data_IF_109108614677
#
_entry.id   IF_109108614677
#
_cell.length_a   1.000
_cell.length_b   1.000
_cell.length_c   1.000
_cell.angle_alpha   90.00
_cell.angle_beta   90.00
_cell.angle_gamma   90.00
#
_symmetry.space_group_name_H-M   'P 1'
#
loop_
_entity.id
_entity.type
_entity.pdbx_description
1 polymer ?
#
# COMPACT_ATOMS: atom_id res chain seq x y z
N UNK A 1 1.98 -15.05 0.60
CA UNK A 1 0.64 -13.70 0.26
C UNK A 1 0.67 -12.98 -0.93
N UNK A 2 -0.41 -13.18 -1.34
CA UNK A 2 -0.50 -13.11 -3.12
C UNK A 2 -1.06 -11.64 -2.92
N UNK A 3 -1.22 -10.37 -3.88
CA UNK A 3 -1.69 -9.31 -3.97
C UNK A 3 -2.99 -9.36 -4.37
N UNK A 4 -3.63 -8.36 -3.43
CA UNK A 4 -4.51 -7.76 -3.33
C UNK A 4 -5.34 -7.15 -4.42
N UNK A 5 -6.12 -7.84 -5.43
CA UNK A 5 -6.73 -6.97 -6.81
C UNK A 5 -7.69 -6.15 -6.89
N UNK A 6 -8.54 -5.96 -5.34
CA UNK A 6 -9.97 -5.55 -4.82
C UNK A 6 -9.93 -5.02 -4.10
N UNK A 7 -9.86 -3.70 -3.96
CA UNK A 7 -10.12 -2.45 -2.73
C UNK A 7 -11.16 -3.48 -1.85
N UNK A 8 -10.70 -3.07 -0.57
CA UNK A 8 -11.41 -3.28 0.74
C UNK A 8 -12.32 -3.08 0.90
N UNK A 9 -13.87 -3.54 1.44
CA UNK A 9 -15.45 -3.54 1.38
C UNK A 9 -15.40 -2.31 2.47
N UNK A 10 -14.55 -3.22 3.20
CA UNK A 10 -14.88 -1.97 4.76
C UNK A 10 -13.15 -1.43 5.41
N UNK A 11 -13.13 -0.23 5.54
CA UNK A 11 -11.67 0.45 5.76
C UNK A 11 -11.59 0.26 6.91
N UNK A 12 -10.50 -0.71 7.18
CA UNK A 12 -9.94 -0.76 8.41
C UNK A 12 -9.58 0.80 9.43
N UNK A 13 -9.68 0.67 10.93
CA UNK A 13 -9.36 2.00 11.55
C UNK A 13 -7.49 2.06 11.56
N UNK A 14 -7.19 3.12 11.95
CA UNK A 14 -5.72 3.22 12.02
C UNK A 14 -5.19 2.45 13.20
N UNK A 15 -6.01 2.13 13.97
CA UNK A 15 -5.30 1.36 15.00
C UNK A 15 -5.48 0.02 14.55
N UNK A 16 -6.50 -0.81 13.98
CA UNK A 16 -6.29 -1.74 13.32
C UNK A 16 -4.91 -2.24 12.66
N UNK A 17 -4.54 -1.28 11.59
CA UNK A 17 -3.44 -1.30 11.13
C UNK A 17 -2.24 -0.82 11.73
N UNK A 18 -2.24 -0.07 12.78
CA UNK A 18 -1.05 0.08 13.27
C UNK A 18 -0.56 -1.89 14.13
N UNK A 19 -1.61 -2.13 14.48
CA UNK A 19 -1.44 -3.73 15.09
C UNK A 19 -1.51 -5.10 14.43
N UNK A 20 -1.03 -4.58 13.24
CA UNK A 20 -0.71 -5.48 12.17
C UNK A 20 0.76 -5.78 12.61
N UNK A 21 1.55 -6.82 12.27
CA UNK A 21 2.20 -7.60 12.60
C UNK A 21 3.36 -7.93 11.00
N UNK A 22 4.43 -7.82 10.89
CA UNK A 22 5.54 -8.08 10.18
C UNK A 22 5.76 -7.01 9.45
N UNK A 23 5.92 -7.07 7.44
CA UNK A 23 5.57 -6.40 6.67
C UNK A 23 4.49 -6.82 5.93
N UNK A 24 3.95 -4.94 5.50
CA UNK A 24 2.69 -4.72 5.29
C UNK A 24 2.86 -3.93 4.64
N UNK A 25 1.56 -3.78 3.44
CA UNK A 25 2.09 -2.91 2.35
C UNK A 25 0.66 -2.23 1.94
N UNK A 26 0.71 -0.85 2.35
CA UNK A 26 -0.97 -0.23 2.53
C UNK A 26 -0.89 0.49 1.44
N UNK A 27 -2.04 0.26 -0.09
CA UNK A 27 -1.83 0.93 -1.19
C UNK A 27 -3.62 1.62 -1.05
N UNK A 28 -2.87 3.05 -1.70
CA UNK A 28 -4.21 3.87 -1.28
C UNK A 28 -4.49 4.62 -2.12
N UNK A 29 -5.94 4.38 -2.67
CA UNK A 29 -6.15 4.90 -4.61
C UNK A 29 -7.50 4.84 -4.62
N UNK A 30 -7.78 4.71 -5.92
CA UNK A 30 -9.17 4.73 -5.99
C UNK A 30 -9.38 3.61 -7.43
N UNK A 31 -10.94 3.00 -7.62
CA UNK A 31 -10.36 1.98 -8.40
C UNK A 31 -10.94 2.85 -10.12
N UNK A 32 -11.15 3.80 -10.04
CA UNK A 32 -11.58 4.81 -11.18
C UNK A 32 -10.12 5.61 -11.78
N UNK A 33 -9.04 5.72 -10.78
CA UNK A 33 -7.76 6.28 -10.88
C UNK A 33 -6.59 6.06 -11.94
N UNK A 34 -6.99 6.60 -12.60
CA UNK A 34 -5.60 6.05 -14.24
C UNK A 34 -4.48 5.52 -13.54
N UNK A 35 -3.67 6.91 -12.54
CA UNK A 35 -2.24 6.50 -12.01
C UNK A 35 -2.30 5.20 -11.64
N UNK A 36 -3.30 5.00 -10.43
CA UNK A 36 -3.40 3.73 -9.53
C UNK A 36 -3.28 2.50 -10.46
N UNK A 37 -4.44 2.56 -11.69
CA UNK A 37 -4.37 1.35 -12.79
C UNK A 37 -3.03 1.51 -13.30
N UNK A 38 -2.17 1.97 -14.19
CA UNK A 38 -1.35 2.06 -14.20
C UNK A 38 0.36 1.32 -13.33
N UNK A 39 -0.08 1.63 -12.23
CA UNK A 39 0.93 0.88 -11.25
C UNK A 39 0.92 -0.41 -10.95
N UNK A 40 -0.49 -0.87 -11.23
CA UNK A 40 -0.46 -2.56 -11.02
C UNK A 40 0.14 -3.36 -11.84
N UNK A 41 0.86 -3.07 -12.71
CA UNK A 41 1.51 -4.61 -13.08
C UNK A 41 2.92 -4.35 -12.56
N UNK A 42 3.64 -3.07 -12.02
CA UNK A 42 5.02 -2.53 -11.41
C UNK A 42 4.64 -3.33 -9.99
N UNK A 43 3.41 -2.56 -9.54
CA UNK A 43 3.16 -3.27 -7.49
C UNK A 43 3.21 -4.76 -7.74
N UNK A 44 2.75 -5.74 -8.81
CA UNK A 44 2.51 -7.05 -8.50
C UNK A 44 3.62 -7.76 -8.76
N UNK A 45 4.67 -7.30 -9.66
CA UNK A 45 5.79 -7.52 -10.01
C UNK A 45 6.52 -7.92 -8.24
N UNK A 46 6.43 -6.75 -7.85
CA UNK A 46 7.46 -6.21 -6.61
C UNK A 46 7.17 -6.90 -5.29
N UNK A 47 5.75 -7.10 -5.77
CA UNK A 47 5.40 -7.80 -4.03
C UNK A 47 5.58 -9.76 -4.58
N UNK A 48 5.34 -10.18 -5.66
CA UNK A 48 5.58 -11.54 -6.29
C UNK A 48 6.85 -11.81 -5.78
N UNK A 49 7.90 -11.11 -5.64
CA UNK A 49 9.43 -11.09 -4.92
C UNK A 49 9.35 -10.91 -3.26
N UNK A 50 8.01 -10.80 -2.86
CA UNK A 50 8.35 -10.63 -1.40
C UNK A 50 7.24 -11.14 -0.59
N UNK A 51 7.22 -12.52 -0.74
CA UNK A 51 5.87 -13.12 -0.45
C UNK A 51 5.24 -13.27 1.02
N UNK A 52 6.25 -12.60 1.92
CA UNK A 52 5.86 -12.31 3.31
C UNK A 52 5.13 -11.57 3.63
N UNK A 53 5.20 -10.21 2.71
CA UNK A 53 3.59 -8.83 2.76
C UNK A 53 2.76 -9.75 2.88
N UNK A 54 1.77 -8.58 3.80
CA UNK A 54 0.30 -8.31 3.65
C UNK A 54 0.36 -7.48 2.91
N UNK A 55 -0.74 -7.56 2.26
CA UNK A 55 -1.43 -6.15 0.98
C UNK A 55 -2.37 -5.71 1.40
N UNK A 56 -3.16 -4.04 1.94
CA UNK A 56 -4.13 -3.67 2.02
C UNK A 56 -4.57 -2.85 0.74
N UNK A 57 -5.24 -3.45 0.10
CA UNK A 57 -5.68 -2.14 -0.81
C UNK A 57 -7.04 -1.38 -0.28
N UNK A 58 -7.19 -0.16 -0.72
CA UNK A 58 -7.82 0.90 1.03
C UNK A 58 -8.31 2.07 -0.65
N UNK A 59 -9.62 2.02 -0.57
CA UNK A 59 -9.47 3.62 -1.06
C UNK A 59 -10.03 4.66 -0.88
N UNK A 60 -8.72 5.54 -1.25
CA UNK A 60 -9.05 7.29 -0.33
C UNK A 60 -9.88 7.87 -1.28
N UNK A 61 -10.73 8.86 -0.34
CA UNK A 61 -10.63 10.31 -1.20
C UNK A 61 -11.68 10.72 0.49
N UNK A 62 -12.66 11.63 -0.16
CA UNK A 62 -13.94 12.19 1.18
C UNK A 62 -14.57 11.13 1.84
N UNK A 63 -14.20 11.61 3.24
CA UNK A 63 -15.03 10.97 4.24
C UNK A 63 -13.84 9.65 4.62
N UNK A 64 -12.69 9.52 3.97
CA UNK A 64 -11.95 7.91 3.81
C UNK A 64 -10.77 8.34 4.74
N UNK A 65 -11.40 7.96 6.01
CA UNK A 65 -10.50 8.51 7.54
C UNK A 65 -8.92 7.88 7.39
N UNK A 66 -8.93 6.42 7.52
CA UNK A 66 -7.41 6.04 7.06
C UNK A 66 -6.49 6.73 6.48
N UNK A 67 -6.77 6.73 5.07
CA UNK A 67 -6.00 7.48 4.32
C UNK A 67 -5.39 9.46 4.62
N UNK A 68 -6.66 9.75 5.46
CA UNK A 68 -6.27 11.01 5.89
C UNK A 68 -5.10 10.83 7.09
N UNK A 69 -5.49 9.43 8.03
CA UNK A 69 -4.38 9.53 8.93
C UNK A 69 -3.30 9.49 8.64
N UNK A 70 -3.06 9.12 7.54
CA UNK A 70 -1.38 8.99 7.20
C UNK A 70 -0.92 10.36 5.96
N UNK A 71 -1.80 11.30 5.84
CA UNK A 71 -1.60 12.40 5.49
C UNK A 71 -1.61 12.23 3.42
N UNK A 72 -2.19 11.12 3.04
CA UNK A 72 -2.21 10.64 1.77
C UNK A 72 -2.78 12.27 0.84
N UNK A 73 -2.44 12.42 -0.44
CA UNK A 73 -2.28 13.70 -0.68
C UNK A 73 -2.62 13.09 -2.47
N UNK A 74 -2.09 11.93 -2.62
CA UNK A 74 -1.94 11.47 -4.46
C UNK A 74 -1.94 10.68 -4.35
N UNK A 75 -2.68 9.81 -5.57
CA UNK A 75 -2.70 8.46 -5.77
C UNK A 75 -2.09 7.69 -6.92
N UNK A 76 -1.85 6.70 -6.67
CA UNK A 76 -1.36 5.91 -5.71
C UNK A 76 -0.23 6.33 -4.46
N UNK A 77 -0.51 6.25 -3.13
CA UNK A 77 0.50 6.03 -2.59
C UNK A 77 0.25 4.91 -1.93
N UNK A 78 1.19 4.48 -1.63
CA UNK A 78 2.19 2.69 -1.19
C UNK A 78 2.73 3.46 0.32
N UNK A 79 2.80 2.80 1.44
CA UNK A 79 2.64 2.71 2.37
C UNK A 79 3.37 1.54 2.90
N UNK A 80 4.42 1.60 3.27
CA UNK A 80 5.16 0.30 3.48
C UNK A 80 5.36 0.12 5.27
N UNK A 81 5.24 -1.09 5.76
CA UNK A 81 5.15 -0.71 6.87
C UNK A 81 6.04 -2.05 7.29
N UNK A 82 6.49 -1.77 8.97
CA UNK A 82 7.25 -3.34 9.74
C UNK A 82 6.28 -3.03 11.03
N UNK A 83 5.17 -4.18 11.65
CA UNK A 83 5.02 -4.00 12.87
C UNK A 83 3.98 -3.04 13.30
N UNK A 84 3.15 -2.70 12.03
CA UNK A 84 2.66 -1.37 12.31
C UNK A 84 3.07 0.11 11.82
N UNK A 85 4.27 -0.23 11.64
CA UNK A 85 5.24 1.75 11.75
C UNK A 85 5.47 1.65 10.34
N UNK A 86 5.09 3.30 9.59
CA UNK A 86 5.81 3.06 8.33
C UNK A 86 7.13 3.37 8.75
N UNK A 87 7.95 2.66 7.62
CA UNK A 87 9.14 2.48 7.00
C UNK A 87 9.49 3.51 6.17
N UNK A 88 8.81 3.10 4.87
CA UNK A 88 8.69 3.72 3.52
C UNK A 88 7.18 4.21 3.05
N UNK A 89 7.82 4.80 1.96
CA UNK A 89 6.00 5.54 1.32
C UNK A 89 6.67 5.73 -0.30
N UNK A 90 5.88 5.16 -1.32
CA UNK A 90 6.31 5.69 -2.38
C UNK A 90 5.14 6.54 -3.28
N UNK A 91 4.95 7.42 -3.71
CA UNK A 91 3.87 8.00 -4.60
C UNK A 91 4.25 8.27 -5.63
N UNK A 92 2.62 7.69 -6.59
CA UNK A 92 3.39 7.78 -7.99
C UNK A 92 4.18 6.51 -8.64
N UNK A 93 4.47 5.46 -8.27
CA UNK A 93 5.70 5.07 -8.66
C UNK A 93 5.48 4.68 -10.00
N UNK A 94 6.98 4.97 -10.71
CA UNK A 94 6.70 4.71 -12.09
C UNK A 94 7.64 3.43 -12.46
N UNK A 95 8.17 2.53 -11.83
CA UNK A 95 9.14 1.69 -12.21
C UNK A 95 9.17 0.51 -10.47
N UNK A 96 8.95 -0.38 -11.40
CA UNK A 96 9.28 -1.62 -10.20
C UNK A 96 10.30 -1.29 -8.51
N UNK A 97 11.14 -1.29 -9.19
CA UNK A 97 12.34 -0.93 -8.35
C UNK A 97 11.88 0.01 -7.66
N UNK A 98 11.36 1.00 -7.62
CA UNK A 98 10.96 2.04 -6.20
C UNK A 98 10.63 1.47 -5.86
N UNK A 99 9.71 0.40 -6.16
CA UNK A 99 8.08 -0.16 -5.28
C UNK A 99 9.18 -1.20 -4.30
N UNK A 100 9.78 -2.14 -5.02
CA UNK A 100 10.95 -2.86 -4.46
C UNK A 100 12.17 -2.47 -3.40
N UNK A 101 12.83 -1.28 -3.37
CA UNK A 101 13.63 -0.88 -2.59
C UNK A 101 12.93 -0.63 -1.73
N UNK A 102 11.46 0.17 -1.23
CA UNK A 102 10.69 0.13 -0.31
C UNK A 102 9.99 -1.00 0.09
N UNK A 103 9.96 -1.70 -0.26
CA UNK A 103 9.61 -3.10 0.35
C UNK A 103 10.50 -3.19 1.45
N UNK A 104 11.45 -3.27 0.69
CA UNK A 104 12.99 -4.23 1.18
C UNK A 104 13.06 -3.04 2.36
N UNK A 105 13.09 -2.09 2.71
CA UNK A 105 13.14 -1.36 4.15
C UNK A 105 12.56 -2.24 5.36
N UNK A 106 11.21 -3.16 4.77
CA UNK A 106 10.44 -3.43 6.03
C UNK A 106 10.63 -4.99 5.46
N UNK A 107 11.39 -5.50 4.98
CA UNK A 107 12.02 -6.98 4.92
C UNK A 107 12.87 -7.25 5.78
N UNK A 108 12.79 -8.74 5.83
CA UNK A 108 13.77 -9.42 6.92
C UNK A 108 13.29 -9.98 7.98
#
# INVERSE_FOLDING_TARGET
MTMNTTYAASEPTRADVDALPGPALVEFGAPWCGHCQAAQPALAAALADQPGFRHLKIEDGRGRRLGRSYGIKLWPTLVVLRDGREVARVVRPTAQREIADALAQAAG
#
